data_IF_293245997457
#
_entry.id   IF_293245997457
#
_cell.length_a   1.000
_cell.length_b   1.000
_cell.length_c   1.000
_cell.angle_alpha   90.00
_cell.angle_beta   90.00
_cell.angle_gamma   90.00
#
_symmetry.space_group_name_H-M   'P 1'
#
loop_
_entity.id
_entity.type
_entity.pdbx_description
1 polymer ?
#
# COMPACT_ATOMS: atom_id res chain seq x y z
N UNK A 1 -15.93 65.70 -7.52
CA UNK A 1 -15.64 64.22 -6.72
C UNK A 1 -16.50 63.76 -7.68
N UNK A 2 -15.90 62.35 -8.30
CA UNK A 2 -16.68 61.34 -8.77
C UNK A 2 -16.16 59.70 -7.94
N UNK A 3 -17.05 59.79 -6.87
CA UNK A 3 -16.89 58.72 -6.61
C UNK A 3 -17.13 57.36 -7.36
N UNK A 4 -16.58 56.24 -6.80
CA UNK A 4 -16.64 54.42 -7.36
C UNK A 4 -17.81 54.06 -6.85
N UNK A 5 -18.34 53.52 -7.60
CA UNK A 5 -19.04 51.86 -7.43
C UNK A 5 -18.94 51.33 -8.61
N UNK A 6 -17.77 50.44 -8.43
CA UNK A 6 -17.84 49.15 -9.08
C UNK A 6 -18.33 48.19 -7.68
N UNK A 7 -19.06 47.30 -8.48
CA UNK A 7 -20.01 46.17 -7.52
C UNK A 7 -20.07 45.06 -9.04
N UNK A 8 -19.19 44.56 -8.94
CA UNK A 8 -18.73 43.10 -9.90
C UNK A 8 -20.28 41.89 -9.40
N UNK A 9 -20.68 41.55 -10.68
CA UNK A 9 -21.32 40.50 -10.58
C UNK A 9 -20.38 39.52 -11.41
N UNK A 10 -19.83 38.99 -10.53
CA UNK A 10 -19.14 37.39 -10.58
C UNK A 10 -19.27 36.45 -9.49
N UNK A 11 -20.20 35.74 -9.22
CA UNK A 11 -20.12 34.15 -10.16
C UNK A 11 -19.55 33.29 -9.80
N UNK A 12 -20.81 32.49 -9.40
CA UNK A 12 -20.16 31.15 -9.32
C UNK A 12 -19.82 30.72 -8.41
N UNK A 13 -19.59 30.62 -6.79
CA UNK A 13 -19.23 29.36 -6.03
C UNK A 13 -19.88 27.86 -6.60
N UNK A 14 -19.00 27.21 -7.48
CA UNK A 14 -19.29 26.02 -8.02
C UNK A 14 -18.30 25.45 -7.40
N UNK A 15 -17.88 25.36 -5.82
CA UNK A 15 -17.42 24.67 -4.76
C UNK A 15 -18.00 23.22 -6.03
N UNK A 16 -16.58 22.56 -6.88
CA UNK A 16 -16.85 21.35 -7.68
C UNK A 16 -16.72 20.59 -6.53
N UNK A 17 -17.91 20.00 -6.31
CA UNK A 17 -17.57 18.02 -6.05
C UNK A 17 -17.10 18.02 -6.81
N UNK A 18 -15.84 17.06 -6.77
CA UNK A 18 -15.62 16.38 -7.74
C UNK A 18 -16.91 14.94 -7.87
N UNK A 19 -17.49 15.03 -8.90
CA UNK A 19 -18.71 14.04 -8.59
C UNK A 19 -18.17 13.05 -8.79
N UNK A 20 -18.10 12.43 -7.70
CA UNK A 20 -17.32 10.72 -7.03
C UNK A 20 -18.20 10.03 -8.50
N UNK A 21 -17.02 9.67 -9.38
CA UNK A 21 -18.04 8.74 -10.42
C UNK A 21 -18.08 7.52 -9.86
N UNK A 22 -19.74 6.94 -10.52
CA UNK A 22 -20.25 5.72 -9.78
C UNK A 22 -20.15 4.76 -9.56
N UNK A 23 -18.81 4.62 -9.98
CA UNK A 23 -18.32 3.28 -10.28
C UNK A 23 -16.59 3.38 -9.52
N UNK A 24 -16.22 4.22 -8.81
CA UNK A 24 -14.61 4.46 -7.99
C UNK A 24 -14.18 3.28 -7.51
N UNK A 25 -15.26 2.81 -6.56
CA UNK A 25 -15.03 1.94 -5.73
C UNK A 25 -14.30 0.41 -6.32
N UNK A 26 -14.71 -0.08 -7.46
CA UNK A 26 -14.88 -0.87 -8.47
C UNK A 26 -13.58 -0.76 -8.95
N UNK A 27 -13.38 0.69 -9.39
CA UNK A 27 -12.09 0.97 -10.33
C UNK A 27 -10.85 1.02 -9.39
N UNK A 28 -11.20 1.24 -8.23
CA UNK A 28 -10.05 1.21 -7.29
C UNK A 28 -9.68 -0.03 -6.94
N UNK A 29 -10.79 -1.38 -6.47
CA UNK A 29 -10.37 -2.56 -6.62
C UNK A 29 -9.82 -3.31 -7.35
N UNK A 30 -10.21 -3.04 -8.28
CA UNK A 30 -9.90 -3.23 -10.13
C UNK A 30 -8.31 -3.41 -10.21
N UNK A 31 -8.39 -1.68 -9.17
CA UNK A 31 -6.87 -1.17 -9.99
C UNK A 31 -5.73 -2.15 -9.39
N UNK A 32 -6.06 -2.08 -7.41
CA UNK A 32 -5.02 -3.24 -6.74
C UNK A 32 -5.38 -4.67 -7.31
N UNK A 33 -5.91 -5.32 -7.72
CA UNK A 33 -5.83 -6.79 -8.35
C UNK A 33 -4.94 -6.45 -9.69
N UNK A 34 -4.99 -5.42 -10.20
CA UNK A 34 -3.97 -5.29 -11.77
C UNK A 34 -2.84 -5.22 -11.13
N UNK A 35 -2.68 -4.35 -10.43
CA UNK A 35 -0.74 -3.71 -9.54
C UNK A 35 -0.68 -5.13 -9.10
N UNK A 36 -1.23 -6.00 -7.96
CA UNK A 36 -0.88 -7.60 -7.52
C UNK A 36 -0.54 -8.44 -8.67
N UNK A 37 -1.13 -8.40 -9.54
CA UNK A 37 -1.17 -9.10 -11.04
C UNK A 37 0.23 -9.04 -11.07
N UNK A 38 0.29 -8.07 -11.98
CA UNK A 38 1.87 -7.12 -12.42
C UNK A 38 2.82 -7.39 -11.37
N UNK A 39 2.93 -7.34 -10.26
CA UNK A 39 3.69 -7.31 -9.41
C UNK A 39 4.10 -8.32 -8.67
N UNK A 40 3.06 -9.33 -8.72
CA UNK A 40 4.00 -11.13 -8.73
C UNK A 40 4.37 -11.50 -10.09
N UNK A 41 3.52 -10.89 -11.30
CA UNK A 41 4.47 -11.58 -12.31
C UNK A 41 5.99 -11.56 -12.37
N UNK A 42 6.30 -10.25 -11.92
CA UNK A 42 7.71 -9.44 -11.60
C UNK A 42 8.67 -10.43 -10.99
N UNK A 43 8.16 -10.50 -9.72
CA UNK A 43 8.20 -11.37 -8.59
C UNK A 43 8.82 -12.86 -8.58
N UNK A 44 7.98 -13.39 -9.59
CA UNK A 44 8.03 -15.00 -10.37
C UNK A 44 8.70 -14.85 -11.28
N UNK A 45 9.38 -14.01 -12.10
CA UNK A 45 10.63 -13.53 -12.81
C UNK A 45 11.83 -13.55 -11.86
N UNK A 46 11.54 -12.57 -10.68
CA UNK A 46 12.79 -13.56 -10.04
C UNK A 46 13.28 -14.56 -9.09
N UNK A 47 12.34 -15.83 -9.01
CA UNK A 47 12.17 -17.00 -8.96
C UNK A 47 11.38 -16.71 -7.18
N UNK A 48 10.35 -15.63 -7.35
CA UNK A 48 9.81 -16.11 -5.73
C UNK A 48 8.62 -17.67 -6.25
N UNK A 49 8.34 -17.80 -5.33
CA UNK A 49 6.97 -18.67 -5.29
C UNK A 49 5.79 -18.19 -5.04
N UNK A 50 4.77 -17.96 -5.82
CA UNK A 50 3.19 -17.58 -5.85
C UNK A 50 2.70 -17.37 -4.23
N UNK A 51 3.07 -17.73 -3.09
CA UNK A 51 3.03 -17.61 -1.38
C UNK A 51 4.03 -16.18 -1.42
N UNK A 52 5.42 -16.73 -1.65
CA UNK A 52 6.43 -15.65 -1.48
C UNK A 52 6.23 -14.29 -2.17
N UNK A 53 5.69 -14.13 -3.38
CA UNK A 53 5.16 -13.24 -3.96
C UNK A 53 4.01 -12.58 -3.52
N UNK A 54 2.91 -13.23 -2.63
CA UNK A 54 1.71 -12.72 -2.68
C UNK A 54 2.21 -11.58 -1.10
N UNK A 55 3.36 -12.34 -0.25
CA UNK A 55 3.34 -11.76 0.93
C UNK A 55 4.07 -9.94 0.47
N UNK A 56 4.97 -10.89 0.16
CA UNK A 56 5.64 -9.43 -0.86
C UNK A 56 5.00 -8.20 -1.62
N UNK A 57 4.12 -8.28 -1.93
CA UNK A 57 3.05 -7.80 -2.19
C UNK A 57 2.11 -6.94 -1.59
N UNK A 58 1.82 -7.87 -0.45
CA UNK A 58 0.81 -7.41 0.78
C UNK A 58 1.56 -6.56 1.49
N UNK A 59 2.94 -6.93 1.78
CA UNK A 59 3.64 -5.85 2.39
C UNK A 59 4.08 -4.64 2.04
N UNK A 60 3.54 -4.18 0.32
CA UNK A 60 3.65 -2.79 -0.08
C UNK A 60 2.30 -1.83 0.35
N UNK A 61 0.94 -3.13 0.55
CA UNK A 61 -0.19 -2.54 0.69
C UNK A 61 0.05 -1.11 1.89
N UNK A 62 0.54 -0.73 2.67
CA UNK A 62 0.61 0.53 3.52
C UNK A 62 1.15 1.65 2.69
N UNK A 63 1.67 1.57 1.69
CA UNK A 63 2.43 2.61 0.66
C UNK A 63 1.71 2.91 -0.62
N UNK A 64 0.23 1.91 -0.73
CA UNK A 64 -0.24 2.83 -1.65
C UNK A 64 -0.63 4.08 -1.76
N UNK A 65 -0.39 5.06 -2.90
CA UNK A 65 -0.55 6.53 -2.71
C UNK A 65 -2.28 7.00 -2.67
N UNK A 66 -2.36 6.88 -1.44
CA UNK A 66 -3.64 6.88 -0.83
C UNK A 66 -4.19 8.77 -0.87
N UNK A 67 -5.23 9.27 -1.38
CA UNK A 67 -5.89 10.70 -1.49
C UNK A 67 -6.23 10.81 0.51
N UNK A 68 -5.38 11.67 0.82
CA UNK A 68 -5.61 11.67 2.46
C UNK A 68 -6.89 12.81 2.83
N UNK A 69 -6.96 13.59 1.46
CA UNK A 69 -7.77 15.08 1.30
C UNK A 69 -9.27 14.25 0.33
N UNK A 70 -9.39 13.05 0.20
CA UNK A 70 -10.44 12.91 -0.40
C UNK A 70 -11.58 12.51 -0.02
N UNK A 71 -12.73 13.17 -0.38
CA UNK A 71 -14.19 12.72 0.51
C UNK A 71 -14.61 10.97 0.60
N UNK A 72 -13.91 10.60 -0.62
CA UNK A 72 -14.75 9.09 -0.53
C UNK A 72 -13.79 8.46 0.67
N UNK A 73 -14.33 7.33 1.28
CA UNK A 73 -13.77 6.51 1.98
C UNK A 73 -13.67 4.97 1.59
N UNK A 74 -12.35 4.20 1.25
CA UNK A 74 -11.92 3.09 1.63
C UNK A 74 -12.02 2.65 2.90
N UNK A 75 -12.74 1.38 3.21
CA UNK A 75 -12.06 0.98 4.32
C UNK A 75 -10.73 -0.20 4.62
N UNK A 76 -10.22 -0.39 5.25
CA UNK A 76 -8.96 -1.01 5.49
C UNK A 76 -9.56 -2.91 5.29
N UNK A 77 -10.76 -3.11 6.18
CA UNK A 77 -11.38 -4.44 5.88
C UNK A 77 -12.13 -5.29 4.91
N UNK A 78 -12.46 -3.81 3.56
CA UNK A 78 -12.42 -4.28 2.34
C UNK A 78 -11.33 -4.53 1.72
N UNK A 79 -10.31 -4.21 1.52
CA UNK A 79 -8.71 -4.38 1.10
C UNK A 79 -8.38 -5.68 1.71
N UNK A 80 -8.33 -5.85 2.97
CA UNK A 80 -7.85 -6.48 3.46
C UNK A 80 -8.77 -8.21 3.03
N UNK A 81 -10.37 -7.82 2.96
CA UNK A 81 -11.16 -9.39 2.15
C UNK A 81 -10.36 -9.28 0.65
N UNK A 82 -10.34 -8.33 -0.12
CA UNK A 82 -9.58 -8.16 -1.47
C UNK A 82 -8.36 -8.87 -1.33
N UNK A 83 -7.50 -9.54 -0.64
CA UNK A 83 -6.42 -9.75 -0.37
C UNK A 83 -6.39 -11.06 -0.06
N UNK A 84 -7.47 -11.62 0.66
CA UNK A 84 -7.85 -12.70 1.34
C UNK A 84 -8.53 -13.36 -0.03
N UNK A 85 -9.15 -13.16 -1.19
CA UNK A 85 -9.71 -13.27 -2.42
C UNK A 85 -8.61 -14.01 -3.44
N UNK A 86 -7.86 -12.75 -3.57
CA UNK A 86 -6.39 -12.66 -3.93
C UNK A 86 -5.67 -14.03 -3.85
N UNK A 87 -5.11 -14.02 -2.52
CA UNK A 87 -4.54 -14.87 -1.96
C UNK A 87 -4.75 -16.70 -2.23
N UNK A 88 -6.21 -16.76 -2.18
CA UNK A 88 -7.22 -18.00 -2.34
C UNK A 88 -6.74 -18.34 -4.21
N UNK A 89 -7.13 -17.06 -5.15
CA UNK A 89 -6.58 -17.29 -6.24
C UNK A 89 -4.95 -17.76 -6.84
N UNK A 90 -4.40 -17.22 -5.93
CA UNK A 90 -3.01 -17.10 -6.62
C UNK A 90 -2.01 -18.49 -6.03
N UNK A 91 -2.31 -18.63 -4.69
CA UNK A 91 -1.76 -19.58 -3.85
C UNK A 91 -2.24 -20.97 -3.93
N UNK A 92 -3.13 -20.93 -4.18
CA UNK A 92 -4.55 -21.93 -3.72
C UNK A 92 -5.04 -21.81 -2.34
N UNK A 93 -6.30 -22.39 -2.41
CA UNK A 93 -6.64 -22.48 -1.24
C UNK A 93 -5.96 -23.24 -0.22
N UNK A 94 -5.70 -22.68 1.04
CA UNK A 94 -5.66 -23.40 2.45
C UNK A 94 -6.83 -24.19 2.80
N UNK A 95 -6.47 -25.75 3.15
CA UNK A 95 -7.47 -26.63 3.95
C UNK A 95 -7.90 -25.44 4.94
N UNK A 96 -9.30 -26.01 5.38
CA UNK A 96 -10.07 -24.94 6.00
C UNK A 96 -9.71 -23.74 7.02
N UNK A 97 -8.61 -23.13 6.31
CA UNK A 97 -8.67 -22.13 7.56
C UNK A 97 -9.38 -21.08 7.96
N UNK A 98 -9.99 -21.09 9.06
CA UNK A 98 -10.96 -19.96 9.00
C UNK A 98 -11.03 -19.15 8.65
N UNK A 99 -11.74 -18.42 7.52
CA UNK A 99 -11.53 -17.50 6.91
C UNK A 99 -11.46 -16.22 7.47
N UNK A 100 -11.93 -16.27 8.93
CA UNK A 100 -11.70 -15.01 9.83
C UNK A 100 -10.60 -14.82 10.63
N UNK A 101 -9.93 -16.16 10.94
CA UNK A 101 -8.24 -16.50 11.12
C UNK A 101 -7.36 -16.00 10.22
N UNK A 102 -7.40 -16.21 8.72
CA UNK A 102 -6.80 -15.44 7.63
C UNK A 102 -6.81 -14.09 7.36
N UNK A 103 -7.88 -13.36 8.06
CA UNK A 103 -8.20 -11.92 7.87
C UNK A 103 -7.79 -11.31 9.42
N UNK A 104 -7.86 -11.60 10.26
CA UNK A 104 -7.02 -11.86 11.25
C UNK A 104 -5.03 -11.66 11.19
N UNK A 105 -4.91 -13.05 10.53
CA UNK A 105 -3.42 -12.73 9.99
C UNK A 105 -3.34 -11.74 9.32
N UNK A 106 -3.57 -11.07 8.32
CA UNK A 106 -3.59 -10.10 7.02
C UNK A 106 -3.67 -8.61 8.32
N UNK A 107 -4.55 -8.87 8.97
CA UNK A 107 -4.65 -7.28 9.91
C UNK A 107 -3.47 -7.27 10.96
N UNK A 108 -3.15 -8.29 11.74
CA UNK A 108 -2.07 -8.10 12.11
C UNK A 108 -0.81 -8.14 11.59
N UNK A 109 -0.15 -8.17 10.54
CA UNK A 109 0.96 -8.16 9.65
C UNK A 109 0.75 -6.35 9.28
N UNK A 110 -0.70 -6.34 8.79
CA UNK A 110 -0.44 -5.17 7.93
C UNK A 110 -0.62 -3.82 9.37
N UNK A 111 -0.68 -3.96 10.09
CA UNK A 111 -0.25 -3.57 11.62
C UNK A 111 1.27 -3.34 11.54
N UNK A 112 2.21 -4.59 11.81
CA UNK A 112 3.34 -4.62 12.01
C UNK A 112 4.11 -4.52 10.94
N UNK A 113 3.72 -3.99 9.94
CA UNK A 113 4.42 -3.18 8.51
C UNK A 113 4.58 -1.85 8.53
N UNK A 114 3.17 -1.25 9.37
CA UNK A 114 3.00 0.13 9.50
C UNK A 114 3.64 0.51 10.74
N UNK A 115 3.91 -0.08 11.33
CA UNK A 115 4.67 -0.01 12.67
C UNK A 115 6.07 0.03 12.54
N UNK A 116 6.58 -0.50 12.02
CA UNK A 116 8.16 -0.84 11.71
C UNK A 116 8.48 0.21 10.64
N UNK A 117 7.55 0.82 9.88
CA UNK A 117 7.94 2.31 8.74
C UNK A 117 7.69 3.26 9.99
N UNK A 118 6.87 3.24 10.55
CA UNK A 118 6.60 4.61 11.48
C UNK A 118 7.93 4.80 12.21
N UNK A 119 8.55 3.49 12.94
CA UNK A 119 9.90 3.28 13.87
C UNK A 119 10.97 3.65 12.79
N UNK A 120 11.05 3.55 11.60
CA UNK A 120 12.07 3.22 10.83
C UNK A 120 12.30 4.94 10.42
N UNK A 121 11.28 6.14 9.97
CA UNK A 121 10.84 7.37 9.66
C UNK A 121 11.76 8.33 10.82
N UNK A 122 11.81 7.64 12.16
CA UNK A 122 12.08 8.69 12.73
C UNK A 122 13.76 9.31 12.55
N UNK A 123 14.51 10.65 13.45
CA UNK A 123 15.69 10.78 13.16
C UNK A 123 16.62 9.38 13.00
N UNK A 124 17.40 8.94 12.21
CA UNK A 124 18.69 8.73 12.52
C UNK A 124 19.19 8.63 13.29
N UNK A 125 18.98 8.11 14.70
CA UNK A 125 19.68 7.83 15.90
C UNK A 125 21.06 7.67 15.33
N UNK A 126 22.56 8.20 15.14
CA UNK A 126 23.89 7.36 14.79
C UNK A 126 23.91 6.55 15.69
N UNK A 127 23.75 5.34 15.78
CA UNK A 127 23.60 3.88 16.41
C UNK A 127 24.92 3.67 15.76
N UNK A 128 26.73 4.38 15.99
CA UNK A 128 27.70 3.86 15.88
C UNK A 128 27.75 2.16 16.82
N UNK A 129 27.99 1.57 16.16
CA UNK A 129 28.46 0.08 16.76
C UNK A 129 29.29 -0.56 15.87
N UNK A 130 30.53 -1.34 16.40
CA UNK A 130 31.39 -1.71 15.53
C UNK A 130 30.80 -3.36 14.70
N UNK A 131 31.69 -3.03 13.80
CA UNK A 131 31.97 -4.21 12.93
C UNK A 131 32.00 -4.97 13.74
N UNK A 132 32.43 -6.50 14.35
CA UNK A 132 33.39 -7.32 14.55
C UNK A 132 33.22 -8.16 13.39
N UNK A 133 34.31 -8.58 12.73
CA UNK A 133 34.60 -9.46 11.56
C UNK A 133 34.58 -10.83 12.10
N UNK A 134 33.12 -11.52 11.44
CA UNK A 134 33.46 -13.09 11.07
C UNK A 134 31.62 -13.14 11.08
N UNK A 135 31.39 -12.97 9.80
CA UNK A 135 30.08 -13.59 9.01
C UNK A 135 30.70 -14.87 8.26
N UNK A 136 29.52 -15.77 8.45
CA UNK A 136 29.85 -16.96 7.91
C UNK A 136 28.99 -16.43 6.23
N UNK A 137 29.15 -17.04 5.22
CA UNK A 137 28.57 -17.19 3.81
C UNK A 137 27.28 -16.70 3.68
N UNK A 138 26.66 -15.37 3.09
CA UNK A 138 25.66 -15.69 3.40
C UNK A 138 24.87 -16.43 2.62
N UNK A 139 23.88 -17.01 2.96
CA UNK A 139 22.87 -18.08 2.70
C UNK A 139 22.23 -17.70 1.29
N UNK A 140 21.71 -18.51 0.66
CA UNK A 140 20.85 -17.98 -0.47
C UNK A 140 19.51 -17.38 0.15
N UNK A 141 19.17 -17.91 1.03
CA UNK A 141 18.24 -16.88 1.85
C UNK A 141 18.00 -15.75 2.64
N UNK A 142 19.18 -15.30 2.94
CA UNK A 142 19.67 -13.94 3.57
C UNK A 142 19.71 -13.02 2.29
N UNK A 143 20.30 -13.84 1.37
CA UNK A 143 20.33 -12.76 0.09
C UNK A 143 19.09 -12.73 -0.58
N UNK A 144 17.93 -13.46 -0.31
CA UNK A 144 16.43 -13.05 -0.78
C UNK A 144 15.79 -12.53 -0.11
N UNK A 145 15.91 -12.18 1.23
CA UNK A 145 15.33 -11.82 2.32
C UNK A 145 15.50 -10.66 2.27
N UNK A 146 17.25 -10.28 1.69
CA UNK A 146 17.73 -8.64 1.62
C UNK A 146 17.09 -8.14 0.25
N UNK A 147 17.13 -8.56 -0.97
CA UNK A 147 16.27 -8.64 -2.27
C UNK A 147 14.69 -8.02 -1.96
N UNK A 148 13.86 -8.85 -0.74
CA UNK A 148 12.60 -8.69 -0.52
C UNK A 148 12.86 -7.26 -0.01
N UNK A 149 13.42 -7.07 1.21
CA UNK A 149 13.46 -5.84 1.99
C UNK A 149 13.27 -4.18 0.85
N UNK A 150 14.63 -4.83 -0.13
CA UNK A 150 15.08 -3.77 -0.97
C UNK A 150 13.89 -3.29 -2.06
N UNK A 151 13.36 -4.50 -2.61
CA UNK A 151 11.85 -4.37 -2.98
C UNK A 151 10.41 -3.49 -2.74
N UNK A 152 10.36 -4.00 -0.83
CA UNK A 152 9.32 -3.01 -0.38
C UNK A 152 10.08 -1.48 -0.55
N UNK A 153 10.93 -1.44 0.20
CA UNK A 153 11.43 0.18 0.33
C UNK A 153 11.40 0.58 -0.71
N UNK A 154 11.85 0.29 -1.96
CA UNK A 154 12.08 0.94 -3.58
C UNK A 154 10.26 1.18 -3.84
N UNK A 155 9.25 -0.10 -3.43
CA UNK A 155 7.87 0.52 -4.50
C UNK A 155 7.35 1.22 -3.40
N UNK A 156 7.44 1.29 -2.13
CA UNK A 156 7.48 2.54 -1.09
C UNK A 156 7.67 4.06 -1.40
N UNK A 157 9.27 3.98 -1.85
CA UNK A 157 9.63 5.25 -2.50
C UNK A 157 9.03 5.54 -3.59
N UNK A 158 8.85 5.29 -4.52
CA UNK A 158 8.30 5.14 -6.02
C UNK A 158 6.98 5.56 -5.78
N UNK A 159 6.43 4.57 -4.97
CA UNK A 159 4.96 5.24 -4.97
C UNK A 159 4.74 6.35 -4.29
N UNK A 160 5.58 6.82 -3.10
CA UNK A 160 5.24 8.34 -2.48
C UNK A 160 5.91 9.08 -3.18
N UNK A 161 6.73 9.39 -4.37
CA UNK A 161 7.01 10.27 -5.10
C UNK A 161 5.84 9.75 -6.34
N UNK A 162 4.96 8.97 -6.28
CA UNK A 162 4.17 8.67 -7.88
C UNK A 162 2.68 10.14 -7.41
N UNK A 163 3.16 10.57 -8.84
CA UNK A 163 1.71 12.11 -8.73
C UNK A 163 0.28 11.61 -8.97
N UNK A 164 0.09 10.22 -9.44
CA UNK A 164 -1.43 10.08 -9.17
C UNK A 164 -1.62 9.17 -8.38
N UNK A 165 -2.69 9.63 -7.09
CA UNK A 165 -3.21 9.22 -6.07
C UNK A 165 -4.91 8.48 -6.35
N UNK A 166 -4.87 7.12 -5.52
CA UNK A 166 -6.20 6.76 -5.61
C UNK A 166 -7.47 8.07 -5.24
N UNK A 167 -8.23 7.83 -5.87
CA UNK A 167 -9.47 9.26 -5.42
C UNK A 167 -10.42 8.74 -4.24
N UNK A 168 -9.51 8.34 -3.38
CA UNK A 168 -10.41 7.61 -1.69
C UNK A 168 -9.15 8.19 -0.76
N UNK A 169 -9.29 7.90 0.56
CA UNK A 169 -8.83 7.75 1.65
C UNK A 169 -8.80 6.41 2.44
N UNK A 170 -7.98 5.73 2.82
CA UNK A 170 -7.85 4.78 3.60
C UNK A 170 -8.39 5.16 4.67
N UNK A 171 -9.25 4.34 5.56
CA UNK A 171 -9.76 4.46 6.67
C UNK A 171 -9.29 3.37 7.30
N UNK A 172 -8.69 2.98 8.23
CA UNK A 172 -8.37 1.90 9.25
C UNK A 172 -9.74 1.50 10.07
N UNK A 173 -10.04 0.94 9.90
CA UNK A 173 -11.70 0.37 11.17
C UNK A 173 -10.90 -1.41 11.52
N UNK A 174 -10.06 -1.31 11.99
CA UNK A 174 -9.71 -2.64 12.51
C UNK A 174 -8.66 -2.63 13.72
#
# INVERSE_FOLDING_TARGET
MISTARGDHRGLRSSRLEEVRPNWLQDVLQSIRWMHQEHVKDLRGLGYSPKEAFWLDFACLPFLPWNKAAGPELRLSMILGLYADIHRSTVGAQEPVNAQAFLGLLKQRYRTIRQRVAESGGPAAETSSPRTPNDPEPSSRDSKETLAGLIVMRTAREWGEHRSTFPCRLVEDI
#
